data_IF_328315243982
#
_entry.id   IF_328315243982
#
_cell.length_a   1.000
_cell.length_b   1.000
_cell.length_c   1.000
_cell.angle_alpha   90.00
_cell.angle_beta   90.00
_cell.angle_gamma   90.00
#
_symmetry.space_group_name_H-M   'P 1'
#
loop_
_entity.id
_entity.type
_entity.pdbx_description
1 polymer ?
#
# COMPACT_ATOMS: atom_id res chain seq x y z
N UNK A 1 -8.20 -14.24 -0.76
CA UNK A 1 -7.65 -13.38 -1.33
C UNK A 1 -6.38 -13.49 -1.91
N UNK A 2 -6.14 -13.17 -3.64
CA UNK A 2 -4.95 -13.08 -4.34
C UNK A 2 -4.04 -11.90 -3.88
N UNK A 3 -3.13 -12.01 -3.92
CA UNK A 3 -1.98 -10.64 -4.11
C UNK A 3 -2.51 -9.33 -5.06
N UNK A 4 -2.78 -9.90 -6.04
CA UNK A 4 -3.36 -8.74 -7.08
C UNK A 4 -3.86 -8.38 -6.03
N UNK A 5 -5.62 -8.60 -5.96
CA UNK A 5 -6.86 -8.02 -5.72
C UNK A 5 -6.15 -7.19 -3.69
N UNK A 6 -5.31 -8.20 -3.44
CA UNK A 6 -4.52 -7.33 -1.79
C UNK A 6 -4.03 -6.14 -2.29
N UNK A 7 -3.18 -6.17 -3.28
CA UNK A 7 -2.64 -4.82 -3.53
C UNK A 7 -3.09 -3.82 -4.06
N UNK A 8 -4.46 -3.86 -4.55
CA UNK A 8 -5.43 -3.19 -5.39
C UNK A 8 -5.81 -2.51 -4.34
N UNK A 9 -6.64 -3.09 -3.07
CA UNK A 9 -6.75 -2.73 -2.10
C UNK A 9 -5.84 -2.02 -1.15
N UNK A 10 -5.14 -2.25 -0.79
CA UNK A 10 -4.10 -1.21 0.10
C UNK A 10 -4.17 -0.20 -0.84
N UNK A 11 -3.79 -0.44 -2.24
CA UNK A 11 -4.25 1.49 -2.93
C UNK A 11 -5.21 1.83 -2.45
N UNK A 12 -6.41 1.35 -2.30
CA UNK A 12 -7.57 2.01 -2.38
C UNK A 12 -7.57 2.29 -0.69
N UNK A 13 -7.26 1.66 -0.15
CA UNK A 13 -6.81 2.08 1.69
C UNK A 13 -5.79 3.55 2.05
N UNK A 14 -5.38 3.08 1.08
CA UNK A 14 -3.65 4.38 1.71
C UNK A 14 -4.66 5.75 0.88
N UNK A 15 -5.40 5.38 -0.41
CA UNK A 15 -6.05 6.80 -0.68
C UNK A 15 -7.04 7.59 0.33
N UNK A 16 -7.95 6.28 1.18
CA UNK A 16 -9.26 7.00 1.78
C UNK A 16 -8.44 7.70 3.05
N UNK A 17 -7.15 7.13 3.89
CA UNK A 17 -6.56 7.14 4.61
C UNK A 17 -5.88 8.76 4.45
N UNK A 18 -5.21 8.75 3.57
CA UNK A 18 -4.47 10.05 2.81
C UNK A 18 -5.21 11.44 3.05
N UNK A 19 -6.95 10.86 2.55
CA UNK A 19 -8.18 11.93 2.08
C UNK A 19 -8.16 12.17 3.24
N UNK A 20 -8.66 11.09 4.48
CA UNK A 20 -9.41 11.48 5.63
C UNK A 20 -8.17 12.51 7.03
N UNK A 21 -6.94 12.38 6.89
CA UNK A 21 -6.45 12.91 7.31
C UNK A 21 -6.12 14.18 7.05
N UNK A 22 -5.86 14.16 5.76
CA UNK A 22 -5.99 16.10 4.82
C UNK A 22 -7.05 16.82 5.60
N UNK A 23 -8.14 15.87 5.05
CA UNK A 23 -9.18 16.71 5.84
C UNK A 23 -9.55 16.95 7.15
N UNK A 24 -9.09 15.91 8.45
CA UNK A 24 -9.03 16.33 9.41
C UNK A 24 -7.34 17.22 10.17
N UNK A 25 -6.49 17.85 9.25
CA UNK A 25 -5.37 18.43 9.19
C UNK A 25 -4.82 17.91 10.39
N UNK A 26 -4.99 16.44 10.11
CA UNK A 26 -3.58 15.51 10.77
C UNK A 26 -2.58 15.57 9.81
N UNK A 27 -1.18 15.20 11.15
CA UNK A 27 0.55 15.08 10.37
C UNK A 27 0.64 14.91 8.79
N UNK A 28 0.78 16.23 8.31
CA UNK A 28 1.58 16.10 7.18
C UNK A 28 2.53 15.00 7.04
N UNK A 29 3.17 14.93 7.81
CA UNK A 29 4.14 13.34 7.55
C UNK A 29 3.82 12.48 7.52
N UNK A 30 2.80 12.19 8.48
CA UNK A 30 1.99 10.64 8.43
C UNK A 30 0.98 10.20 6.49
N UNK A 31 0.54 11.87 6.49
CA UNK A 31 -0.03 11.89 4.99
C UNK A 31 1.31 11.19 3.85
N UNK A 32 2.22 12.11 4.11
CA UNK A 32 3.62 11.83 3.50
C UNK A 32 4.46 10.26 3.47
N UNK A 33 4.51 9.81 4.56
CA UNK A 33 5.16 8.52 4.30
C UNK A 33 3.56 7.53 3.74
N UNK A 34 2.85 7.37 3.81
CA UNK A 34 1.78 6.49 2.94
C UNK A 34 2.05 6.97 2.18
N UNK A 35 1.78 8.23 1.33
CA UNK A 35 1.60 8.35 -0.01
C UNK A 35 2.87 8.13 -0.93
N UNK A 36 4.41 8.58 -0.07
CA UNK A 36 5.48 8.11 -0.67
C UNK A 36 6.07 6.73 -0.59
N UNK A 37 5.04 5.69 0.27
CA UNK A 37 5.05 3.97 -0.09
C UNK A 37 4.31 3.74 -0.83
N UNK A 38 3.26 4.47 -1.58
CA UNK A 38 2.01 3.60 -2.55
C UNK A 38 2.11 4.55 -3.89
N UNK A 39 2.74 5.42 -4.08
CA UNK A 39 2.98 6.29 -5.47
C UNK A 39 3.24 5.61 -6.31
N UNK A 40 4.12 4.28 -6.17
CA UNK A 40 4.79 3.92 -7.69
C UNK A 40 4.05 2.31 -7.99
N UNK A 41 3.29 1.97 -6.97
CA UNK A 41 2.38 0.85 -6.70
C UNK A 41 1.55 0.29 -8.05
N UNK A 42 1.04 1.69 -8.42
CA UNK A 42 -0.08 1.79 -9.83
C UNK A 42 0.52 1.02 -11.03
N UNK A 43 2.08 1.96 -10.88
CA UNK A 43 2.50 1.09 -12.03
C UNK A 43 3.66 0.51 -12.06
N UNK A 44 3.60 -0.35 -10.91
CA UNK A 44 4.32 -1.52 -10.86
C UNK A 44 3.15 -2.28 -11.34
N UNK A 45 1.80 -2.55 -10.75
CA UNK A 45 0.72 -3.09 -11.12
C UNK A 45 0.44 -3.60 -12.89
N UNK A 46 0.37 -2.28 -12.90
CA UNK A 46 0.49 -2.01 -15.06
C UNK A 46 1.53 -2.76 -15.56
N UNK A 47 2.83 -2.91 -15.03
CA UNK A 47 3.62 -3.97 -15.57
C UNK A 47 3.77 -5.37 -15.60
N UNK A 48 2.99 -5.59 -14.12
CA UNK A 48 3.23 -6.90 -13.83
C UNK A 48 2.42 -8.39 -14.90
N UNK A 49 2.03 -7.63 -15.77
CA UNK A 49 1.31 -8.18 -17.43
C UNK A 49 2.40 -8.16 -18.24
N UNK A 50 3.09 -7.58 -18.52
CA UNK A 50 3.89 -7.23 -19.68
C UNK A 50 5.52 -7.73 -19.42
N UNK A 51 6.04 -7.44 -17.98
CA UNK A 51 7.33 -7.60 -17.89
C UNK A 51 7.29 -9.36 -17.24
N UNK A 52 6.23 -9.93 -17.20
CA UNK A 52 6.46 -11.17 -16.22
C UNK A 52 6.73 -11.22 -14.31
N UNK A 53 6.24 -10.53 -14.28
CA UNK A 53 6.46 -9.19 -12.50
C UNK A 53 5.26 -10.07 -11.70
N UNK A 54 5.75 -11.19 -10.98
CA UNK A 54 4.57 -11.42 -10.31
C UNK A 54 4.10 -10.77 -9.25
N UNK A 55 2.85 -10.49 -8.91
CA UNK A 55 2.03 -9.67 -7.99
C UNK A 55 2.66 -10.32 -6.52
N UNK A 56 3.11 -11.26 -6.36
CA UNK A 56 3.77 -11.91 -5.15
C UNK A 56 4.99 -10.99 -4.58
N UNK A 57 6.00 -11.31 -5.77
CA UNK A 57 7.51 -9.97 -5.59
C UNK A 57 7.08 -8.69 -5.50
N UNK A 58 5.55 -8.25 -5.51
CA UNK A 58 5.35 -6.44 -5.83
C UNK A 58 4.86 -6.52 -4.17
N UNK A 59 4.14 -7.19 -3.49
CA UNK A 59 3.58 -7.51 -2.81
C UNK A 59 5.07 -7.77 -1.26
N UNK A 60 5.73 -8.48 -1.45
CA UNK A 60 7.03 -8.72 -1.31
C UNK A 60 7.90 -7.56 -0.80
N UNK A 61 8.12 -6.63 -2.16
CA UNK A 61 9.16 -5.59 -2.24
C UNK A 61 8.19 -4.25 -1.37
N UNK A 62 6.81 -4.33 -1.63
CA UNK A 62 6.05 -3.26 -0.72
C UNK A 62 6.40 -3.37 0.50
N UNK A 63 6.16 -4.86 1.46
CA UNK A 63 6.62 -4.81 2.70
C UNK A 63 7.94 -4.38 3.56
N UNK A 64 9.06 -4.60 2.15
CA UNK A 64 10.59 -4.52 2.76
C UNK A 64 10.43 -3.04 2.39
N UNK A 65 10.34 -2.22 1.60
CA UNK A 65 10.00 -1.06 1.35
C UNK A 65 9.23 -0.15 2.63
N UNK A 66 8.03 -0.71 3.27
CA UNK A 66 7.44 -0.14 3.71
C UNK A 66 8.50 -0.10 5.44
N UNK A 67 9.10 -0.83 5.56
CA UNK A 67 10.20 -1.46 6.99
C UNK A 67 11.16 -0.31 6.25
N UNK A 68 11.88 -0.06 5.48
CA UNK A 68 12.82 0.96 5.30
C UNK A 68 12.55 2.72 5.64
N UNK A 69 10.88 2.61 5.13
CA UNK A 69 10.42 3.67 5.02
C UNK A 69 9.21 4.18 6.66
N UNK A 70 9.68 3.26 7.47
CA UNK A 70 8.85 3.21 8.65
C UNK A 70 7.51 3.31 8.84
N UNK A 71 7.01 2.55 7.38
CA UNK A 71 5.41 2.37 7.49
C UNK A 71 4.90 0.97 7.20
N UNK A 72 5.69 -0.08 8.07
CA UNK A 72 5.50 -1.54 8.48
C UNK A 72 4.48 -1.55 9.62
N UNK A 73 4.00 -1.26 10.10
CA UNK A 73 2.97 -0.97 11.12
C UNK A 73 1.74 -0.42 10.75
N UNK A 74 1.54 0.36 10.17
CA UNK A 74 1.03 0.76 8.88
C UNK A 74 0.51 0.02 7.93
N UNK A 75 1.36 -0.54 6.92
CA UNK A 75 0.71 -2.09 6.21
C UNK A 75 0.51 -3.09 6.91
N UNK A 76 1.25 -3.57 7.55
CA UNK A 76 0.53 -5.17 8.71
C UNK A 76 -0.75 -4.77 8.90
N UNK A 77 -1.07 -3.30 9.33
CA UNK A 77 -2.12 -2.84 10.23
C UNK A 77 -2.92 -3.03 8.87
N UNK A 78 -3.34 -2.55 7.77
CA UNK A 78 -4.28 -2.98 6.36
C UNK A 78 -4.42 -3.98 6.15
N UNK A 79 -3.41 -4.43 6.05
CA UNK A 79 -3.19 -6.22 5.60
C UNK A 79 -3.67 -7.16 6.78
N UNK A 80 -4.41 -7.22 7.72
CA UNK A 80 -4.48 -7.71 8.82
C UNK A 80 -6.34 -6.97 8.74
N UNK A 81 -6.25 -5.29 8.85
CA UNK A 81 -7.84 -5.69 8.49
C UNK A 81 -8.65 -6.08 7.15
N UNK A 82 -7.60 -6.38 6.13
CA UNK A 82 -8.15 -6.99 4.57
C UNK A 82 -8.19 -8.18 5.04
N UNK A 83 -7.71 -9.06 5.81
CA UNK A 83 -7.76 -10.55 5.44
C UNK A 83 -8.67 -10.88 6.99
N UNK A 84 -8.95 -10.00 7.66
CA UNK A 84 -9.97 -10.44 8.74
C UNK A 84 -11.46 -9.92 7.96
N UNK A 85 -11.65 -9.57 7.08
CA UNK A 85 -13.08 -8.73 6.39
C UNK A 85 -13.53 -10.05 5.44
N UNK A 86 -11.97 -10.97 5.05
CA UNK A 86 -12.50 -12.03 4.28
C UNK A 86 -12.57 -13.14 4.60
#
# INVERSE_FOLDING_TARGET
MTSKELLYQIIVFALIDIRAAAYEKKSHKAIFMVADLIHNLPLQLAHANSKNINYDDILKSLKERAKIKKCDTWLDGVINDLLSKN
#
